data_IF_812458222395
#
_entry.id   IF_812458222395
#
_cell.length_a   1.000
_cell.length_b   1.000
_cell.length_c   1.000
_cell.angle_alpha   90.00
_cell.angle_beta   90.00
_cell.angle_gamma   90.00
#
_symmetry.space_group_name_H-M   'P 1'
#
loop_
_entity.id
_entity.type
_entity.pdbx_description
1 polymer ?
#
# COMPACT_ATOMS: atom_id res chain seq x y z
N UNK A 1 -15.78 3.65 11.48
CA UNK A 1 -15.47 4.72 10.50
C UNK A 1 -13.71 5.05 11.28
N UNK A 2 -12.70 4.80 10.55
CA UNK A 2 -11.39 5.53 10.97
C UNK A 2 -11.11 6.43 10.69
N UNK A 3 -10.39 7.29 11.55
CA UNK A 3 -10.76 8.44 11.66
C UNK A 3 -9.10 8.75 10.99
N UNK A 4 -8.67 9.76 10.34
CA UNK A 4 -7.15 10.03 9.51
C UNK A 4 -7.11 8.80 8.23
N UNK A 5 -7.78 8.00 7.70
CA UNK A 5 -7.78 7.44 6.55
C UNK A 5 -8.72 8.03 5.59
N UNK A 6 -8.04 7.77 3.98
CA UNK A 6 -9.19 8.40 3.54
C UNK A 6 -10.47 7.14 2.78
N UNK A 7 -10.38 6.30 3.67
CA UNK A 7 -11.34 5.14 3.84
C UNK A 7 -11.42 4.20 1.77
N UNK A 8 -10.44 4.72 1.62
CA UNK A 8 -10.17 3.60 -0.11
C UNK A 8 -8.74 3.89 -0.44
N UNK A 9 -8.75 2.73 -1.05
CA UNK A 9 -7.19 2.19 -1.91
C UNK A 9 -7.51 2.58 -3.50
N UNK A 10 -7.24 3.55 -3.90
CA UNK A 10 -6.63 3.17 -5.35
C UNK A 10 -5.78 2.06 -6.01
N UNK A 11 -6.57 1.43 -7.05
CA UNK A 11 -5.85 0.32 -7.98
C UNK A 11 -5.97 0.61 -9.30
N UNK A 12 -4.80 -0.18 -10.21
CA UNK A 12 -4.51 0.56 -11.36
C UNK A 12 -3.94 -0.77 -11.78
N UNK A 13 -4.09 -1.33 -12.36
CA UNK A 13 -4.13 -2.34 -13.42
C UNK A 13 -3.61 -1.75 -14.68
N UNK A 14 -2.22 -1.60 -15.29
CA UNK A 14 -1.15 -0.90 -15.95
C UNK A 14 -1.59 -2.35 -17.51
N UNK A 15 -1.79 -3.28 -17.48
CA UNK A 15 -2.08 -4.42 -18.73
C UNK A 15 -3.49 -4.37 -18.69
N UNK A 16 -4.34 -3.89 -17.91
CA UNK A 16 -5.09 -3.79 -18.34
C UNK A 16 -5.77 -2.56 -18.59
N UNK A 17 -5.03 -1.22 -18.45
CA UNK A 17 -5.15 0.32 -18.32
C UNK A 17 -6.73 0.58 -17.63
N UNK A 18 -6.99 -0.35 -16.55
CA UNK A 18 -7.97 -0.25 -15.65
C UNK A 18 -7.70 0.38 -14.07
N UNK A 19 -8.57 1.60 -13.65
CA UNK A 19 -9.00 1.95 -12.57
C UNK A 19 -10.37 2.02 -11.67
N UNK A 20 -9.62 0.99 -10.43
CA UNK A 20 -11.40 1.22 -9.59
C UNK A 20 -10.30 1.35 -8.16
N UNK A 21 -11.57 1.52 -7.17
CA UNK A 21 -11.43 1.77 -5.79
C UNK A 21 -11.92 0.54 -4.48
N UNK A 22 -11.01 0.55 -3.71
CA UNK A 22 -11.32 -0.98 -2.87
C UNK A 22 -11.84 -0.26 -1.63
N UNK A 23 -12.53 -0.61 -0.61
CA UNK A 23 -12.80 -0.37 0.49
C UNK A 23 -11.67 -0.59 1.45
N UNK A 24 -10.96 0.38 2.48
CA UNK A 24 -10.04 0.29 3.34
C UNK A 24 -10.05 -1.03 3.69
N UNK A 25 -8.70 -2.29 4.47
CA UNK A 25 -8.82 -3.69 5.27
C UNK A 25 -9.67 -2.57 6.53
N UNK A 26 -10.19 -4.58 7.33
CA UNK A 26 -11.03 -4.14 8.39
C UNK A 26 -10.53 -3.14 9.48
N UNK A 27 -10.87 -2.74 10.26
CA UNK A 27 -10.20 -2.23 10.82
C UNK A 27 -9.13 -3.10 11.96
N UNK A 28 -8.84 -3.86 12.18
CA UNK A 28 -7.97 -4.91 12.80
C UNK A 28 -6.77 -4.60 12.23
N UNK A 29 -6.63 -5.01 11.00
CA UNK A 29 -5.40 -4.61 9.99
C UNK A 29 -5.15 -2.89 10.04
N UNK A 30 -6.06 -2.35 10.49
CA UNK A 30 -5.27 -0.38 10.08
C UNK A 30 -5.05 -0.64 11.53
N UNK A 31 -5.37 -1.56 12.81
CA UNK A 31 -5.39 -1.08 14.06
C UNK A 31 -3.13 -1.54 13.96
N UNK A 32 -3.53 -3.06 13.30
CA UNK A 32 -2.26 -3.77 13.68
C UNK A 32 -1.27 -3.20 12.45
N UNK A 33 -1.37 -2.68 11.67
CA UNK A 33 -0.02 -2.08 10.57
C UNK A 33 -0.36 -0.52 9.91
N UNK A 34 -1.23 0.33 10.87
CA UNK A 34 -1.13 2.04 10.96
C UNK A 34 -1.34 2.53 9.47
N UNK A 35 -0.53 2.36 8.56
CA UNK A 35 -0.59 2.89 7.17
C UNK A 35 1.08 3.23 6.89
N UNK A 36 0.92 3.39 5.98
CA UNK A 36 2.49 4.31 5.42
C UNK A 36 2.95 2.42 4.89
N UNK A 37 4.24 2.29 5.73
CA UNK A 37 5.61 1.28 5.48
C UNK A 37 4.87 -0.01 6.03
N UNK A 38 3.78 0.33 7.32
CA UNK A 38 3.57 -1.42 7.60
C UNK A 38 2.01 -1.98 6.99
N UNK A 39 1.57 -0.76 6.51
CA UNK A 39 0.18 -1.30 5.72
C UNK A 39 0.67 -1.49 4.13
N UNK A 40 1.49 -0.93 3.04
CA UNK A 40 1.98 -1.06 2.26
C UNK A 40 2.78 -2.49 2.05
N UNK A 41 3.56 -2.66 3.25
CA UNK A 41 4.39 -4.45 3.36
C UNK A 41 2.71 -5.53 4.00
N UNK A 42 1.95 -5.10 4.39
CA UNK A 42 0.59 -5.93 4.56
C UNK A 42 0.07 -6.46 3.18
N UNK A 43 0.45 -5.35 1.91
CA UNK A 43 -0.40 -5.50 0.69
C UNK A 43 0.68 -6.33 -0.18
N UNK A 44 2.20 -6.07 -0.18
CA UNK A 44 3.00 -6.48 0.02
C UNK A 44 3.19 -8.10 -0.31
N UNK A 45 3.14 -8.42 1.00
CA UNK A 45 3.26 -9.32 1.48
C UNK A 45 2.16 -10.38 0.55
N UNK A 46 0.65 -9.95 0.93
CA UNK A 46 -0.69 -10.41 0.57
C UNK A 46 -0.55 -10.66 -1.24
N UNK A 47 0.03 -9.81 -2.00
CA UNK A 47 -0.41 -9.61 -3.30
C UNK A 47 0.75 -10.31 -4.10
N UNK A 48 1.85 -10.20 -3.64
CA UNK A 48 3.22 -11.19 -4.41
C UNK A 48 3.30 -12.49 -4.11
N UNK A 49 3.20 -12.84 -5.27
CA UNK A 49 3.26 -14.87 -5.52
C UNK A 49 4.26 -15.13 -5.01
N UNK A 50 4.41 -16.37 -4.38
CA UNK A 50 5.60 -16.82 -3.43
C UNK A 50 7.04 -17.44 -5.16
N UNK A 51 8.47 -17.01 -4.86
CA UNK A 51 8.94 -16.94 -5.75
C UNK A 51 9.03 -15.55 -6.67
N UNK A 52 8.11 -14.82 -6.99
CA UNK A 52 8.05 -13.66 -8.24
C UNK A 52 9.30 -12.84 -7.83
N UNK A 53 9.55 -12.14 -8.77
CA UNK A 53 10.99 -11.37 -8.96
C UNK A 53 10.25 -9.69 -9.08
N UNK A 54 11.11 -8.78 -8.49
CA UNK A 54 10.64 -7.48 -9.05
C UNK A 54 10.18 -7.33 -10.18
N UNK A 55 10.56 -7.95 -11.32
CA UNK A 55 9.87 -7.40 -12.22
C UNK A 55 8.51 -7.76 -12.55
N UNK A 56 8.77 -9.08 -12.33
CA UNK A 56 7.23 -9.53 -12.75
C UNK A 56 5.67 -9.26 -12.56
N UNK A 57 5.03 -8.87 -13.60
CA UNK A 57 3.67 -7.61 -13.73
C UNK A 57 2.78 -8.05 -12.56
N UNK A 58 2.79 -8.95 -12.00
CA UNK A 58 2.03 -9.17 -10.80
C UNK A 58 2.72 -8.55 -9.03
N UNK A 59 3.93 -8.08 -9.05
CA UNK A 59 4.53 -7.66 -7.93
C UNK A 59 4.18 -6.49 -7.91
N UNK A 60 3.05 -5.73 -7.34
CA UNK A 60 2.45 -4.58 -6.88
C UNK A 60 4.05 -3.11 -6.30
N UNK A 61 3.16 -2.52 -7.32
CA UNK A 61 4.50 -0.86 -6.71
C UNK A 61 3.30 -0.23 -5.76
N UNK A 62 3.09 -0.40 -4.50
CA UNK A 62 2.92 0.56 -3.74
C UNK A 62 2.99 2.11 -3.55
N UNK A 63 2.11 3.36 -3.71
CA UNK A 63 2.32 4.30 -2.87
C UNK A 63 1.27 4.26 -1.81
N UNK A 64 1.70 4.36 -0.70
CA UNK A 64 0.91 4.46 0.72
C UNK A 64 1.60 5.74 1.84
N UNK A 65 0.38 6.18 2.64
CA UNK A 65 0.30 7.29 3.45
C UNK A 65 0.00 6.64 4.58
N UNK A 66 0.08 7.41 5.39
CA UNK A 66 -0.17 7.35 7.13
C UNK A 66 -1.42 7.62 7.37
N UNK A 67 -1.99 7.64 8.54
CA UNK A 67 -3.22 8.22 8.84
C UNK A 67 -2.81 9.63 9.26
N UNK A 68 -2.12 10.38 9.19
CA UNK A 68 -1.62 12.02 9.91
C UNK A 68 -1.19 12.23 8.24
N UNK A 69 -1.20 11.62 6.84
CA UNK A 69 -0.67 12.45 5.88
C UNK A 69 -1.61 13.34 5.51
N UNK A 70 -1.23 14.39 5.60
CA UNK A 70 -2.53 15.60 4.57
C UNK A 70 -3.22 16.47 6.09
N UNK A 71 -3.05 16.25 7.42
CA UNK A 71 -3.78 16.79 8.61
C UNK A 71 -2.77 17.36 8.97
N UNK A 72 -2.99 18.19 9.73
CA UNK A 72 -2.51 19.56 10.78
C UNK A 72 -1.24 19.44 11.70
N UNK A 73 -0.88 17.58 11.54
CA UNK A 73 0.18 17.21 12.64
C UNK A 73 1.47 17.97 12.10
N UNK A 74 2.51 18.19 12.58
CA UNK A 74 3.82 19.03 12.03
C UNK A 74 3.89 17.67 11.04
N UNK A 75 4.66 17.95 10.42
CA UNK A 75 5.21 17.21 9.14
C UNK A 75 4.58 16.12 8.72
N UNK A 76 3.35 16.31 8.60
CA UNK A 76 2.50 15.04 7.94
C UNK A 76 2.15 15.19 7.07
N UNK A 77 3.50 14.97 5.77
CA UNK A 77 3.65 15.03 4.50
C UNK A 77 4.11 13.98 3.69
N UNK A 78 4.75 13.15 4.44
CA UNK A 78 5.21 12.07 4.10
C UNK A 78 4.46 10.78 3.23
N UNK A 79 4.72 10.07 2.60
CA UNK A 79 4.40 9.06 1.32
C UNK A 79 5.36 7.84 1.57
N UNK A 80 5.35 6.85 1.38
CA UNK A 80 6.14 5.60 1.09
C UNK A 80 5.90 5.04 0.05
N UNK A 81 6.89 4.41 -0.65
CA UNK A 81 6.78 3.75 -2.19
C UNK A 81 7.82 2.11 -1.58
N UNK A 82 6.65 1.00 -2.28
CA UNK A 82 7.13 -0.38 -1.43
C UNK A 82 6.78 -0.92 -2.47
N UNK A 83 7.89 -2.13 -2.90
CA UNK A 83 7.56 -2.99 -3.87
C UNK A 83 8.66 -4.08 -3.52
N UNK A 84 9.51 -4.89 -4.15
CA UNK A 84 10.79 -5.83 -4.30
C UNK A 84 11.48 -5.34 -4.51
N UNK A 85 12.83 -5.53 -3.82
CA UNK A 85 14.36 -4.92 -4.41
C UNK A 85 14.72 -5.68 -5.31
N UNK A 86 15.08 -5.42 -6.94
CA UNK A 86 15.33 -5.93 -7.94
C UNK A 86 16.18 -6.77 -7.59
N UNK A 87 17.93 -6.80 -6.76
CA UNK A 87 18.86 -7.35 -6.63
C UNK A 87 18.25 -8.56 -5.16
N UNK A 88 17.55 -8.67 -4.80
CA UNK A 88 17.37 -8.95 -3.75
C UNK A 88 15.71 -10.52 -3.57
N UNK A 89 16.40 -11.71 -3.77
CA UNK A 89 15.54 -12.34 -3.65
C UNK A 89 14.96 -12.48 -2.61
N UNK A 90 13.79 -12.87 -2.68
CA UNK A 90 12.57 -13.20 -0.91
C UNK A 90 11.54 -14.74 -1.55
#
# INVERSE_FOLDING_TARGET
MAYGYADRILRVDLNTHRTWTEPLPPVEVLRKYVGGTGLALYYLAKETPRGAKAGDPEVPLIFMTGPLAGTRAPSSSNYVVVSLHYEIPY
#
